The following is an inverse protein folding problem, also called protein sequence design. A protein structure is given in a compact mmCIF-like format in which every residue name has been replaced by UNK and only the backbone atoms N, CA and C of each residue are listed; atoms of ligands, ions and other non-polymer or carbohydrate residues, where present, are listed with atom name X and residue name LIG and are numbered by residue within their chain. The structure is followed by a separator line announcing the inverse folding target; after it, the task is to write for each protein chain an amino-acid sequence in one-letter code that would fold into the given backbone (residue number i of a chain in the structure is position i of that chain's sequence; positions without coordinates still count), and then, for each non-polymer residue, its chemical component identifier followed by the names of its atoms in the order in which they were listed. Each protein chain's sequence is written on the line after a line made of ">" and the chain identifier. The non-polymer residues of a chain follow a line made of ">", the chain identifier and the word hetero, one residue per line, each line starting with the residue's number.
data_IF_729517963697
#
_entry.id   IF_729517963697
#
_cell.length_a   1.000
_cell.length_b   1.000
_cell.length_c   1.000
_cell.angle_alpha   90.00
_cell.angle_beta   90.00
_cell.angle_gamma   90.00
#
_symmetry.space_group_name_H-M   'P 1'
#
loop_
_entity.id
_entity.type
_entity.pdbx_description
1 polymer ?
#
# COMPACT_ATOMS: atom_id res chain seq x y z
N UNK A 1 28.83 4.60 30.84
CA UNK A 1 28.02 4.51 29.68
C UNK A 1 26.89 3.36 30.02
N UNK A 2 25.33 4.25 30.37
CA UNK A 2 24.35 2.95 30.59
C UNK A 2 24.16 2.79 29.58
N UNK A 3 23.65 1.58 28.79
CA UNK A 3 22.41 1.48 27.62
C UNK A 3 21.45 1.80 27.75
N UNK A 4 21.41 2.98 26.47
CA UNK A 4 20.08 3.68 26.63
C UNK A 4 19.32 2.14 25.85
N UNK A 5 18.28 2.12 27.10
CA UNK A 5 17.02 0.91 25.91
C UNK A 5 16.61 1.57 24.85
N UNK A 6 16.24 1.26 24.13
CA UNK A 6 15.74 1.78 22.88
C UNK A 6 14.63 1.32 22.84
N UNK A 7 13.54 2.11 23.98
CA UNK A 7 12.16 1.07 23.96
C UNK A 7 11.45 1.27 22.41
N UNK A 8 11.25 0.09 21.91
CA UNK A 8 10.42 -0.14 21.04
C UNK A 8 9.48 -0.06 20.85
N UNK A 9 8.76 1.35 20.27
CA UNK A 9 8.17 2.04 20.71
C UNK A 9 6.60 1.04 19.90
N UNK A 10 6.09 -0.15 20.45
CA UNK A 10 4.80 -1.07 19.88
C UNK A 10 3.89 -0.12 19.27
N UNK A 11 3.50 0.38 18.26
CA UNK A 11 2.24 1.40 17.51
C UNK A 11 1.06 0.69 18.26
N UNK A 12 1.26 -0.71 17.91
CA UNK A 12 -0.08 -1.67 18.12
C UNK A 12 -0.31 -2.07 19.25
N UNK A 13 0.41 -2.01 20.24
CA UNK A 13 -0.18 -1.44 21.60
C UNK A 13 -0.94 -0.25 21.83
N UNK A 14 0.03 0.67 21.55
CA UNK A 14 -0.31 2.22 21.61
C UNK A 14 -2.09 2.64 21.26
N UNK A 15 -2.47 1.33 19.87
CA UNK A 15 -3.45 2.09 19.56
C UNK A 15 -4.70 1.12 20.45
N UNK A 16 -4.46 -0.20 20.44
CA UNK A 16 -4.75 -1.19 20.88
C UNK A 16 -5.29 -1.30 22.52
N UNK A 17 -4.35 -1.01 23.39
CA UNK A 17 -4.31 -1.32 24.86
C UNK A 17 -4.25 -0.03 25.68
N UNK A 18 -3.97 1.21 25.10
CA UNK A 18 -4.53 2.64 25.68
C UNK A 18 -5.65 3.13 26.52
N UNK A 19 -5.85 2.61 27.52
CA UNK A 19 -6.85 2.83 28.42
C UNK A 19 -7.50 4.69 28.28
N UNK A 20 -6.20 5.46 27.55
CA UNK A 20 -7.09 6.84 27.28
C UNK A 20 -6.47 7.16 26.24
N UNK A 21 -7.38 8.00 25.29
CA UNK A 21 -6.66 8.31 23.99
C UNK A 21 -7.29 9.34 24.00
N UNK A 22 -5.73 10.54 23.56
CA UNK A 22 -6.02 11.72 23.75
C UNK A 22 -5.21 12.54 22.63
N UNK A 23 -5.02 14.05 22.59
CA UNK A 23 -3.83 14.51 21.03
C UNK A 23 -2.86 14.33 21.69
N UNK A 24 -1.85 13.55 22.66
CA UNK A 24 -0.57 13.47 23.00
C UNK A 24 -0.66 12.28 22.09
N UNK A 25 -1.37 10.93 22.85
CA UNK A 25 -1.13 9.38 21.65
C UNK A 25 -1.05 9.95 20.27
N UNK A 26 -2.34 10.60 20.00
CA UNK A 26 -2.03 11.51 18.55
C UNK A 26 -0.69 11.98 17.50
N UNK A 27 -0.13 12.75 19.11
CA UNK A 27 1.17 13.29 18.21
C UNK A 27 2.25 12.28 18.53
N UNK A 28 2.32 11.06 19.60
CA UNK A 28 3.54 10.54 19.24
C UNK A 28 3.00 8.92 18.20
N UNK A 29 1.83 8.92 17.83
CA UNK A 29 1.65 8.45 16.51
C UNK A 29 2.36 8.50 15.59
N UNK A 30 2.10 10.04 14.95
CA UNK A 30 2.58 10.92 14.19
C UNK A 30 4.15 11.17 14.00
N UNK A 31 4.88 11.17 15.24
CA UNK A 31 6.12 10.94 15.46
C UNK A 31 6.57 9.64 14.73
N UNK A 32 6.17 8.73 15.50
CA UNK A 32 6.55 7.73 15.43
C UNK A 32 6.84 6.75 13.70
N UNK A 33 5.38 7.60 13.07
CA UNK A 33 5.36 6.83 11.69
C UNK A 33 6.39 8.13 10.66
N UNK A 34 6.59 9.14 11.46
CA UNK A 34 7.52 10.28 11.08
C UNK A 34 8.86 9.66 10.68
N UNK A 35 9.40 8.90 11.85
CA UNK A 35 10.89 8.54 12.25
C UNK A 35 11.24 7.19 11.36
N UNK A 36 10.03 6.37 11.74
CA UNK A 36 9.65 5.02 11.11
C UNK A 36 8.92 4.94 10.12
N UNK A 37 8.88 4.96 8.68
CA UNK A 37 7.35 4.72 7.75
C UNK A 37 6.88 3.23 8.02
N UNK A 38 7.42 2.07 8.40
CA UNK A 38 7.62 0.96 8.69
C UNK A 38 5.98 1.24 10.27
N UNK A 39 5.77 1.92 10.65
CA UNK A 39 4.62 2.52 11.86
C UNK A 39 3.39 2.60 11.35
N UNK A 40 3.66 2.72 10.13
CA UNK A 40 2.40 3.18 9.29
C UNK A 40 1.79 1.95 8.71
N UNK A 41 2.00 0.68 8.39
CA UNK A 41 1.62 -0.39 8.40
C UNK A 41 1.09 -1.06 9.62
N UNK A 42 2.05 -0.54 10.57
CA UNK A 42 1.11 -1.12 12.12
C UNK A 42 -0.27 -0.72 12.49
N UNK A 43 -0.29 0.62 12.19
CA UNK A 43 -1.50 1.38 12.37
C UNK A 43 -2.46 1.00 11.44
N UNK A 44 -2.14 0.17 9.94
CA UNK A 44 -3.53 0.06 9.41
C UNK A 44 -3.80 -1.23 10.11
N UNK A 45 -2.79 -2.05 10.88
CA UNK A 45 -3.02 -3.54 10.90
C UNK A 45 -4.26 -3.50 12.08
N UNK A 46 -3.17 -2.32 12.91
CA UNK A 46 -4.32 -2.42 14.59
C UNK A 46 -5.59 -1.49 13.96
N UNK A 47 -5.88 -0.58 13.04
CA UNK A 47 -7.07 -0.27 12.60
C UNK A 47 -8.42 -1.63 12.18
N UNK A 48 -7.27 -2.17 11.48
CA UNK A 48 -8.37 -3.68 10.72
C UNK A 48 -8.78 -4.49 12.02
N UNK A 49 -7.85 -4.47 12.62
CA UNK A 49 -8.32 -5.68 14.12
C UNK A 49 -9.22 -4.47 14.59
N UNK A 50 -9.41 -3.42 15.19
CA UNK A 50 -10.14 -2.88 15.70
C UNK A 50 -11.67 -2.99 14.64
N UNK A 51 -11.84 -2.72 13.46
CA UNK A 51 -12.81 -3.15 12.88
C UNK A 51 -13.70 -4.46 12.45
N UNK A 52 -12.69 -5.22 13.05
CA UNK A 52 -13.25 -6.71 13.66
C UNK A 52 -14.05 -6.46 14.29
N UNK A 53 -13.67 -6.49 15.62
CA UNK A 53 -14.80 -5.97 16.85
C UNK A 53 -15.86 -5.38 17.07
N UNK A 54 -17.13 -6.16 16.73
CA UNK A 54 -18.20 -5.53 16.81
C UNK A 54 -18.82 -5.09 18.26
N UNK A 55 -17.74 -5.31 19.21
CA UNK A 55 -17.89 -4.81 20.42
C UNK A 55 -17.82 -3.71 20.89
N UNK A 56 -16.83 -2.71 19.86
CA UNK A 56 -16.67 -1.41 20.25
C UNK A 56 -17.60 -0.52 21.12
N UNK A 57 -16.28 0.06 22.28
CA UNK A 57 -17.17 0.91 22.86
C UNK A 57 -17.09 2.24 22.46
N UNK A 58 -18.10 3.49 22.89
CA UNK A 58 -18.08 4.68 21.95
C UNK A 58 -16.58 5.34 21.73
N UNK A 59 -15.50 5.29 22.68
CA UNK A 59 -14.79 6.21 23.24
C UNK A 59 -13.42 5.36 22.44
N UNK A 60 -13.48 3.88 22.40
CA UNK A 60 -13.08 2.69 21.44
C UNK A 60 -13.15 3.20 19.62
N UNK A 61 -14.58 3.79 19.50
CA UNK A 61 -15.08 4.60 18.18
C UNK A 61 -14.46 5.55 17.63
N UNK A 62 -13.95 6.25 19.03
CA UNK A 62 -13.40 7.81 18.66
C UNK A 62 -11.74 7.38 18.26
N UNK A 63 -11.30 6.36 19.45
CA UNK A 63 -10.12 6.10 19.06
C UNK A 63 -9.83 5.93 17.47
N UNK A 64 -10.58 4.91 17.11
CA UNK A 64 -10.65 3.90 15.44
C UNK A 64 -10.67 5.10 14.47
N UNK A 65 -11.48 6.01 14.56
CA UNK A 65 -12.09 7.29 13.61
C UNK A 65 -10.67 7.85 13.45
N UNK A 66 -9.98 8.58 14.42
CA UNK A 66 -9.05 9.29 14.61
C UNK A 66 -7.95 8.52 14.19
N UNK A 67 -7.79 6.74 14.12
CA UNK A 67 -6.85 6.42 13.53
C UNK A 67 -6.59 6.34 12.07
N UNK A 68 -7.92 6.03 11.70
CA UNK A 68 -8.88 6.28 10.41
C UNK A 68 -8.58 7.67 9.36
N UNK A 69 -8.41 8.69 10.33
CA UNK A 69 -7.93 9.59 9.77
C UNK A 69 -6.87 10.15 9.16
N UNK A 70 -5.69 9.32 10.38
CA UNK A 70 -4.36 9.83 10.27
C UNK A 70 -3.93 8.80 8.61
N UNK A 71 -4.37 7.28 8.51
CA UNK A 71 -4.36 6.67 7.57
C UNK A 71 -4.85 7.02 6.16
N UNK A 72 -5.48 8.32 6.32
CA UNK A 72 -6.36 9.15 4.99
C UNK A 72 -7.82 8.22 4.65
N UNK A 73 -8.03 7.89 4.79
CA UNK A 73 -9.42 6.99 5.36
C UNK A 73 -10.72 7.94 5.74
N UNK A 74 -10.79 9.17 5.04
CA UNK A 74 -11.50 10.27 5.67
C UNK A 74 -12.97 10.15 6.07
N UNK A 75 -13.27 9.04 4.65
CA UNK A 75 -15.06 8.93 4.71
C UNK A 75 -15.23 8.02 5.47
N UNK A 76 -14.60 6.98 5.71
CA UNK A 76 -14.76 5.98 7.32
C UNK A 76 -14.25 6.27 8.65
N UNK A 77 -13.53 7.23 8.31
CA UNK A 77 -13.10 8.04 10.06
C UNK A 77 -14.47 8.66 9.83
N UNK A 78 -15.04 9.85 9.29
CA UNK A 78 -16.63 10.65 9.50
C UNK A 78 -17.51 9.62 10.01
N UNK A 79 -17.80 8.11 9.07
CA UNK A 79 -18.73 7.69 9.55
C UNK A 79 -19.08 6.90 11.05
N UNK A 80 -17.23 6.74 11.39
CA UNK A 80 -17.12 6.07 12.45
C UNK A 80 -17.43 7.41 13.18
N UNK A 81 -16.80 8.27 13.45
CA UNK A 81 -17.07 9.12 14.26
C UNK A 81 -18.49 9.75 15.03
N UNK A 82 -19.13 9.62 13.25
CA UNK A 82 -20.43 10.07 13.74
C UNK A 82 -21.39 8.98 14.79
N UNK A 83 -20.60 7.75 14.75
CA UNK A 83 -21.42 6.83 15.62
C UNK A 83 -20.48 6.53 16.85
N UNK A 84 -19.57 7.56 17.42
CA UNK A 84 -19.02 8.01 18.36
C UNK A 84 -18.97 7.92 20.01
N UNK A 85 -18.68 8.52 20.97
CA UNK A 85 -19.15 8.97 22.10
C UNK A 85 -19.64 10.65 21.89
N UNK A 86 -19.35 11.31 20.93
CA UNK A 86 -19.90 12.77 20.57
C UNK A 86 -18.46 13.74 21.62
N UNK A 87 -18.07 13.01 21.32
CA UNK A 87 -16.25 13.65 22.85
C UNK A 87 -15.90 14.82 21.77
N UNK A 88 -15.77 15.96 22.07
CA UNK A 88 -14.88 17.12 21.89
C UNK A 88 -13.59 16.45 20.90
N UNK A 89 -12.79 15.47 21.28
CA UNK A 89 -11.56 15.67 20.08
C UNK A 89 -12.69 14.54 19.00
N UNK A 90 -13.59 13.90 19.29
CA UNK A 90 -14.59 13.02 18.23
C UNK A 90 -15.24 14.27 17.39
N UNK A 91 -15.32 15.18 17.75
CA UNK A 91 -16.17 16.57 17.05
C UNK A 91 -14.91 16.73 16.52
N UNK A 92 -13.80 17.47 16.59
CA UNK A 92 -12.38 17.85 15.92
C UNK A 92 -11.99 17.11 14.72
N UNK A 93 -12.15 15.75 15.25
CA UNK A 93 -11.26 14.97 14.06
C UNK A 93 -12.55 14.55 13.17
N UNK A 94 -13.59 15.08 13.31
CA UNK A 94 -14.96 14.51 12.43
C UNK A 94 -15.16 16.03 11.57
N UNK A 95 -14.58 17.47 12.42
CA UNK A 95 -14.32 18.47 11.44
C UNK A 95 -13.24 18.53 10.57
N UNK A 96 -11.86 17.77 10.82
CA UNK A 96 -10.87 17.50 10.12
C UNK A 96 -11.37 16.82 8.98
N UNK A 97 -11.96 15.55 9.59
CA UNK A 97 -12.04 14.78 7.36
C UNK A 97 -13.08 15.75 6.97
N UNK A 98 -14.52 16.58 7.03
CA UNK A 98 -15.28 17.16 6.66
C UNK A 98 -14.33 18.37 5.72
N UNK A 99 -13.18 18.84 6.28
CA UNK A 99 -12.74 19.67 5.50
C UNK A 99 -11.78 18.83 4.25
N UNK A 100 -11.06 17.79 5.18
CA UNK A 100 -10.30 17.01 3.67
C UNK A 100 -11.32 16.53 2.62
N UNK A 101 -12.86 16.20 2.62
CA UNK A 101 -13.45 16.19 1.81
C UNK A 101 -13.98 17.23 1.15
N UNK A 102 -13.80 18.58 1.66
CA UNK A 102 -14.28 19.95 0.63
C UNK A 102 -15.70 20.16 1.24
N UNK A 103 -16.07 19.81 2.46
CA UNK A 103 -17.03 20.70 3.01
C UNK A 103 -16.90 21.36 4.05
N UNK A 104 -16.54 22.51 3.75
CA UNK A 104 -15.91 23.47 4.21
C UNK A 104 -17.00 23.92 5.57
N UNK A 105 -18.17 24.68 4.88
CA UNK A 105 -19.16 25.07 6.20
C UNK A 105 -19.15 24.09 6.86
N UNK A 106 -19.47 22.59 6.68
CA UNK A 106 -19.83 21.28 7.84
C UNK A 106 -18.59 21.71 8.65
N UNK A 107 -17.55 21.15 8.25
CA UNK A 107 -16.24 21.51 8.84
C UNK A 107 -16.16 22.58 9.67
N UNK A 108 -16.31 23.82 9.85
CA UNK A 108 -16.55 24.48 10.57
C UNK A 108 -17.78 24.85 11.54
N UNK A 109 -18.94 23.95 11.17
CA UNK A 109 -19.50 23.82 12.69
C UNK A 109 -19.27 22.73 13.39
N UNK A 110 -18.63 21.68 13.00
CA UNK A 110 -17.41 20.78 13.68
C UNK A 110 -17.02 21.42 14.42
N UNK A 111 -16.24 22.23 13.88
CA UNK A 111 -14.98 23.13 15.00
C UNK A 111 -16.16 23.56 15.68
N UNK A 112 -17.06 24.87 15.55
CA UNK A 112 -17.30 24.91 16.35
C UNK A 112 -18.17 24.27 17.95
N UNK A 113 -18.76 23.34 17.52
CA UNK A 113 -19.05 22.12 18.45
C UNK A 113 -18.37 21.60 19.24
N UNK A 114 -16.87 20.96 18.58
CA UNK A 114 -15.80 20.97 19.38
C UNK A 114 -15.51 21.85 20.51
N UNK A 115 -15.07 23.24 20.27
CA UNK A 115 -15.19 24.25 20.85
C UNK A 115 -16.16 24.44 22.12
N UNK A 116 -17.17 23.95 21.84
CA UNK A 116 -18.08 23.76 22.83
C UNK A 116 -18.37 22.89 23.83
N UNK A 117 -17.70 21.75 23.32
CA UNK A 117 -17.42 20.72 23.78
C UNK A 117 -16.47 20.51 24.24
N UNK A 118 -15.48 21.31 24.93
CA UNK A 118 -14.43 21.42 25.28
C UNK A 118 -12.65 21.23 24.63
N UNK A 119 -12.84 21.13 23.45
CA UNK A 119 -11.50 20.80 23.13
C UNK A 119 -10.97 22.34 23.00
N UNK A 120 -9.58 22.32 22.72
CA UNK A 120 -8.55 23.66 22.56
C UNK A 120 -9.16 24.76 21.54
N UNK A 121 -9.44 25.53 22.15
CA UNK A 121 -10.33 26.39 21.36
C UNK A 121 -9.31 27.34 20.40
N UNK A 122 -7.99 28.03 20.79
CA UNK A 122 -7.29 28.16 19.60
C UNK A 122 -7.19 26.79 18.28
N UNK A 123 -6.86 25.49 18.33
CA UNK A 123 -6.62 24.66 17.88
C UNK A 123 -8.04 24.44 16.21
N UNK A 124 -8.91 24.94 17.57
CA UNK A 124 -10.66 25.11 16.65
C UNK A 124 -10.42 26.32 15.76
N UNK A 125 -10.06 27.65 16.18
CA UNK A 125 -9.92 28.47 15.46
C UNK A 125 -9.23 28.59 14.43
N UNK A 126 -7.95 27.75 14.79
CA UNK A 126 -6.61 27.75 13.41
C UNK A 126 -7.53 26.85 12.64
N UNK A 127 -8.47 25.94 12.70
CA UNK A 127 -8.71 24.50 11.55
C UNK A 127 -9.91 25.32 10.95
N UNK A 128 -10.69 26.70 11.71
CA UNK A 128 -11.67 27.35 11.37
C UNK A 128 -11.67 28.43 10.02
N UNK A 129 -10.45 28.94 10.75
CA UNK A 129 -9.43 29.39 9.59
C UNK A 129 -9.08 28.81 8.56
N UNK A 130 -8.39 27.03 8.64
CA UNK A 130 -7.82 27.03 7.26
C UNK A 130 -9.18 26.76 6.62
N UNK A 131 -10.30 26.37 7.09
CA UNK A 131 -11.38 26.21 6.29
C UNK A 131 -12.33 27.61 5.26
N UNK A 132 -11.94 28.46 5.75
CA UNK A 132 -12.65 29.73 5.64
C UNK A 132 -11.41 29.88 4.30
N UNK A 133 -10.25 29.83 4.58
CA UNK A 133 -9.63 30.02 3.46
C UNK A 133 -9.66 29.28 2.51
N UNK A 134 -9.81 27.86 2.73
CA UNK A 134 -9.99 27.02 1.31
C UNK A 134 -11.62 27.42 0.77
N UNK A 135 -12.10 27.88 1.37
CA UNK A 135 -13.82 28.67 0.70
C UNK A 135 -13.42 29.79 0.47
N UNK A 136 -12.22 30.52 0.19
CA UNK A 136 -12.22 31.46 -0.84
C UNK A 136 -12.39 33.06 0.11
N UNK A 137 -13.07 32.88 1.41
CA UNK A 137 -12.91 33.87 2.36
C UNK A 137 -11.79 34.49 2.82
N UNK A 138 -10.82 34.79 2.52
CA UNK A 138 -9.23 34.94 2.80
C UNK A 138 -9.23 35.85 4.21
N UNK A 139 -10.00 37.29 3.61
CA UNK A 139 -10.06 38.13 4.35
C UNK A 139 -10.58 37.75 5.99
N UNK A 140 -11.54 36.62 6.07
CA UNK A 140 -12.13 36.39 7.08
C UNK A 140 -11.18 35.13 7.80
N UNK A 141 -10.57 34.56 6.99
CA UNK A 141 -9.68 33.49 7.51
C UNK A 141 -8.49 34.94 8.18
N UNK A 142 -7.81 35.08 7.98
CA UNK A 142 -6.85 36.32 8.21
C UNK A 142 -7.29 36.98 9.75
N UNK A 143 -8.83 37.43 9.65
CA UNK A 143 -9.16 37.86 10.77
C UNK A 143 -9.17 36.86 12.06
N UNK A 144 -9.50 36.32 11.92
CA UNK A 144 -9.74 34.89 12.90
C UNK A 144 -7.96 34.84 13.64
N UNK A 145 -7.59 34.77 12.60
CA UNK A 145 -5.98 34.43 13.00
C UNK A 145 -5.50 35.73 13.68
N UNK A 146 -5.53 36.98 13.43
CA UNK A 146 -5.34 38.12 14.19
C UNK A 146 -6.10 37.79 15.58
N UNK A 147 -6.94 37.17 15.49
CA UNK A 147 -7.29 37.27 17.22
C UNK A 147 -6.83 35.90 18.66
N UNK A 148 -6.21 35.36 17.36
CA UNK A 148 -5.43 34.35 18.28
C UNK A 148 -4.03 34.95 18.97
N UNK A 149 -3.68 35.26 20.01
CA UNK A 149 -2.92 35.55 21.00
C UNK A 149 -1.97 35.17 21.82
N UNK A 150 -0.73 34.99 22.40
CA UNK A 150 -0.15 34.24 24.05
C UNK A 150 0.31 32.86 22.96
N UNK A 151 0.85 31.83 23.85
CA UNK A 151 1.13 30.99 23.86
C UNK A 151 0.80 29.96 22.27
N UNK A 152 -0.38 30.60 21.63
CA UNK A 152 -1.04 29.93 20.56
C UNK A 152 -0.45 30.77 18.99
N UNK A 153 -0.20 31.63 19.26
CA UNK A 153 0.90 32.14 18.21
C UNK A 153 2.02 31.78 18.03
N UNK A 154 2.80 31.08 18.89
CA UNK A 154 3.94 30.34 18.95
C UNK A 154 4.12 29.44 18.60
N UNK A 155 2.85 28.38 17.81
CA UNK A 155 2.77 27.29 17.27
C UNK A 155 2.93 26.97 16.31
N UNK A 156 3.30 25.91 15.52
CA UNK A 156 3.95 25.67 14.05
C UNK A 156 2.67 25.93 12.76
N UNK A 157 1.72 25.29 14.09
CA UNK A 157 0.78 25.27 13.02
C UNK A 157 -0.24 26.63 13.00
N UNK A 158 -0.12 27.58 13.62
CA UNK A 158 -0.75 29.20 14.10
C UNK A 158 0.31 29.79 12.68
N UNK A 159 1.36 29.53 12.99
CA UNK A 159 2.51 30.21 11.67
C UNK A 159 2.06 29.60 10.08
N UNK A 160 1.99 28.38 10.04
CA UNK A 160 1.54 27.31 9.12
C UNK A 160 0.52 28.75 8.52
N UNK A 161 -0.83 28.43 8.95
CA UNK A 161 -2.16 28.91 8.70
C UNK A 161 -1.58 30.12 8.17
N UNK A 162 -1.53 30.84 9.26
CA UNK A 162 -1.33 32.66 9.20
C UNK A 162 -0.11 32.71 7.34
N UNK A 163 0.47 32.00 7.45
CA UNK A 163 1.81 31.98 6.52
C UNK A 163 0.87 31.85 4.95
N UNK A 164 0.22 31.09 5.37
CA UNK A 164 -0.51 30.00 4.35
C UNK A 164 -1.89 31.27 3.70
N UNK A 165 -2.26 31.99 4.63
CA UNK A 165 -3.67 32.76 4.39
C UNK A 165 -2.51 34.22 3.86
N UNK A 166 -1.71 34.57 4.61
CA UNK A 166 -0.61 35.78 3.99
C UNK A 166 -0.25 35.48 2.32
N UNK A 167 0.32 34.30 2.10
CA UNK A 167 0.60 33.82 0.87
C UNK A 167 -0.26 33.90 -0.50
N UNK A 168 -1.74 33.76 0.17
CA UNK A 168 -2.91 34.68 -0.49
C UNK A 168 -3.24 35.73 -1.12
N UNK A 169 -2.73 36.81 -0.20
CA UNK A 169 -2.76 38.07 -0.15
C UNK A 169 -1.39 38.54 -1.18
N UNK A 170 -2.07 39.31 -1.98
CA UNK A 170 -0.74 39.90 -2.83
C UNK A 170 -0.10 40.82 -2.03
N UNK A 171 1.56 40.97 -2.27
CA UNK A 171 2.24 41.88 -1.84
C UNK A 171 2.58 41.30 -0.79
N UNK A 172 2.40 40.29 0.19
CA UNK A 172 2.70 39.49 1.39
C UNK A 172 3.66 38.00 1.49
N UNK A 173 4.24 38.26 0.30
CA UNK A 173 5.05 37.25 -0.10
C UNK A 173 6.63 37.22 0.86
N UNK A 174 7.31 38.39 1.59
CA UNK A 174 7.98 37.87 2.51
C UNK A 174 7.31 37.75 4.01
N UNK A 175 6.32 38.10 3.97
CA UNK A 175 5.92 37.73 5.95
C UNK A 175 5.33 36.33 5.36
N UNK A 176 5.05 36.00 4.55
CA UNK A 176 4.45 34.44 4.23
C UNK A 176 5.81 33.06 4.63
N UNK A 177 7.30 33.67 3.58
CA UNK A 177 8.28 32.77 3.65
C UNK A 177 8.95 33.46 5.06
N UNK A 178 8.70 34.29 6.19
CA UNK A 178 9.13 34.81 7.11
C UNK A 178 8.46 33.53 8.61
N UNK A 179 6.65 33.50 8.10
CA UNK A 179 6.27 32.78 9.16
C UNK A 179 6.45 31.51 9.04
N UNK A 180 6.65 30.64 7.45
CA UNK A 180 6.72 29.29 7.53
C UNK A 180 8.33 29.15 7.70
N UNK A 181 8.87 29.93 8.07
CA UNK A 181 10.80 29.66 8.38
C UNK A 181 10.73 29.19 9.93
N UNK A 182 9.59 30.74 10.78
CA UNK A 182 9.71 30.06 11.93
C UNK A 182 8.93 29.16 12.32
N UNK A 183 7.55 28.72 11.72
CA UNK A 183 6.89 27.66 11.77
C UNK A 183 8.06 26.01 12.03
N UNK A 184 9.01 26.11 10.83
CA UNK A 184 9.77 25.20 10.97
C UNK A 184 11.01 24.78 11.36
N UNK A 185 11.23 26.19 11.85
CA UNK A 185 11.85 26.39 13.12
C UNK A 185 11.32 25.87 14.69
N UNK A 186 10.18 25.73 14.81
CA UNK A 186 9.39 25.33 15.82
C UNK A 186 8.94 24.23 15.79
N UNK A 187 8.56 23.66 14.82
CA UNK A 187 8.47 22.15 14.54
C UNK A 187 9.32 21.89 13.33
N UNK A 188 10.36 21.68 13.17
CA UNK A 188 11.56 20.62 11.90
C UNK A 188 10.58 19.76 10.93
N UNK A 189 9.25 19.12 11.35
CA UNK A 189 9.40 17.99 10.32
C UNK A 189 7.17 18.53 10.18
N UNK A 190 6.85 19.75 10.60
CA UNK A 190 6.00 20.24 10.14
C UNK A 190 5.33 20.46 8.34
N UNK A 191 4.81 19.17 8.30
CA UNK A 191 5.00 19.05 6.62
C UNK A 191 3.85 19.93 5.90
N UNK A 192 2.93 21.11 6.49
CA UNK A 192 2.19 22.36 5.97
C UNK A 192 3.34 23.32 5.34
N UNK A 193 4.30 23.36 6.67
CA UNK A 193 5.09 24.83 6.43
C UNK A 193 6.10 24.33 5.51
N UNK A 194 6.81 23.18 6.14
CA UNK A 194 7.91 22.76 4.53
C UNK A 194 7.54 22.85 3.54
N UNK A 195 6.40 22.39 2.82
CA UNK A 195 5.27 22.51 1.85
C UNK A 195 5.27 24.07 1.70
N UNK A 196 4.80 24.45 1.97
CA UNK A 196 4.76 25.99 1.74
C UNK A 196 6.18 26.83 1.76
N UNK A 197 7.02 26.55 2.65
CA UNK A 197 8.63 27.04 2.16
C UNK A 197 9.06 26.65 0.70
N UNK A 198 8.95 25.39 0.45
CA UNK A 198 9.16 24.71 -0.72
C UNK A 198 8.96 25.79 -1.70
N UNK A 199 7.85 25.69 -1.82
CA UNK A 199 6.71 26.36 -3.05
C UNK A 199 6.76 27.93 -3.25
N UNK A 200 7.32 28.35 -1.90
CA UNK A 200 7.83 29.85 -2.67
C UNK A 200 8.84 29.91 -2.62
N UNK A 201 9.84 28.68 -2.49
CA UNK A 201 11.76 28.84 -3.08
C UNK A 201 11.75 28.54 -4.49
N UNK A 202 10.75 27.67 -4.79
CA UNK A 202 10.04 27.16 -6.11
C UNK A 202 9.61 28.00 -7.55
N UNK A 203 8.64 28.99 -6.74
CA UNK A 203 8.31 29.78 -7.49
C UNK A 203 9.41 31.25 -7.85
N UNK A 204 10.38 31.22 -6.52
CA UNK A 204 11.51 31.96 -6.76
C UNK A 204 12.78 32.14 -7.18
N UNK A 205 12.67 30.59 -7.54
CA UNK A 205 13.88 29.94 -8.73
C UNK A 205 14.88 29.37 -8.26
N UNK A 206 14.79 28.95 -6.42
CA UNK A 206 15.55 28.64 -5.50
C UNK A 206 15.36 27.05 -5.46
N UNK A 207 15.51 26.13 -6.57
CA UNK A 207 14.94 24.79 -7.40
C UNK A 207 16.41 24.08 -6.25
N UNK A 208 17.36 24.02 -6.21
CA UNK A 208 17.64 22.82 -4.77
C UNK A 208 17.47 23.15 -3.31
N UNK A 209 16.89 24.61 -2.83
CA UNK A 209 16.53 24.27 -1.95
C UNK A 209 14.81 23.74 -1.63
N UNK A 210 14.14 24.32 -3.03
CA UNK A 210 13.05 23.60 -2.79
C UNK A 210 13.00 22.37 -2.70
N UNK A 211 13.62 21.91 -3.63
CA UNK A 211 14.07 20.33 -3.63
C UNK A 211 14.11 19.83 -2.31
N UNK A 212 15.44 20.06 -1.49
CA UNK A 212 15.27 19.90 -0.43
C UNK A 212 14.52 19.75 0.71
N UNK A 213 13.50 20.95 0.86
CA UNK A 213 12.20 20.86 1.18
C UNK A 213 11.07 20.67 0.99
N UNK A 214 10.94 20.16 -0.05
CA UNK A 214 10.01 19.14 -0.54
C UNK A 214 10.34 17.84 -0.40
N UNK A 215 11.55 17.57 -0.42
CA UNK A 215 11.89 15.59 0.12
C UNK A 215 11.86 15.73 1.83
N UNK A 216 11.94 17.01 2.33
CA UNK A 216 11.76 17.24 4.00
C UNK A 216 9.89 16.74 4.12
N UNK A 217 9.28 17.43 3.71
CA UNK A 217 8.02 17.81 3.45
C UNK A 217 7.44 16.06 3.10
N UNK A 218 8.16 15.59 2.40
CA UNK A 218 7.89 13.95 1.74
C UNK A 218 7.78 12.93 2.98
N UNK A 219 8.55 13.36 3.65
CA UNK A 219 9.17 12.11 5.08
C UNK A 219 8.51 12.65 6.38
N UNK A 220 7.73 13.84 6.25
CA UNK A 220 7.05 14.60 7.67
C UNK A 220 5.53 13.41 7.65
N UNK A 221 5.21 13.88 8.46
CA UNK A 221 3.25 12.86 8.46
C UNK A 221 2.29 13.14 9.49
N UNK A 222 1.21 13.75 8.65
CA UNK A 222 1.03 13.17 7.61
C UNK A 222 1.44 14.16 6.14
N UNK A 223 1.67 13.42 5.16
CA UNK A 223 2.38 14.01 4.06
C UNK A 223 1.44 14.09 2.85
N UNK A 224 1.62 15.56 2.54
CA UNK A 224 0.33 16.42 1.74
C UNK A 224 1.00 16.07 0.58
N UNK A 225 -0.23 15.46 -0.65
CA UNK A 225 -0.56 15.28 -1.87
C UNK A 225 0.79 16.00 -2.73
N UNK A 226 0.56 17.43 -2.34
CA UNK A 226 1.06 18.20 -2.92
C UNK A 226 2.71 18.48 -3.14
N UNK A 227 2.73 18.12 -1.77
CA UNK A 227 4.31 18.25 -1.54
C UNK A 227 4.82 16.49 -2.31
N UNK A 228 4.26 15.61 -2.49
CA UNK A 228 4.68 14.31 -3.62
C UNK A 228 5.06 14.74 -4.91
N UNK A 229 3.37 15.36 -5.44
CA UNK A 229 3.11 15.63 -6.34
C UNK A 229 4.28 16.76 -6.84
N UNK A 230 4.53 17.73 -5.99
CA UNK A 230 5.50 18.85 -6.71
C UNK A 230 7.01 18.25 -6.59
N UNK A 231 7.68 17.27 -5.45
CA UNK A 231 8.72 16.53 -5.48
C UNK A 231 8.60 15.85 -6.99
N UNK A 232 7.80 14.91 -7.64
CA UNK A 232 7.49 14.24 -8.63
C UNK A 232 7.89 14.85 -9.59
N UNK A 233 7.56 16.02 -9.75
CA UNK A 233 7.42 16.90 -10.88
C UNK A 233 9.11 17.55 -11.41
N UNK A 234 9.73 17.95 -9.86
CA UNK A 234 11.09 18.48 -9.86
C UNK A 234 12.18 17.18 -10.16
N UNK A 235 11.47 15.72 -9.59
CA UNK A 235 12.17 14.84 -9.62
C UNK A 235 12.39 14.57 -12.07
N UNK A 236 11.07 14.16 -12.18
CA UNK A 236 10.63 14.36 -14.13
C UNK A 236 11.91 15.43 -13.98
N UNK A 237 12.23 17.02 -13.97
CA UNK A 237 12.46 18.13 -14.81
C UNK A 237 13.84 17.19 -14.13
N UNK A 238 14.78 16.71 -13.63
CA UNK A 238 16.35 16.26 -13.51
C UNK A 238 16.24 14.69 -13.77
N UNK A 239 15.07 14.46 -14.74
CA UNK A 239 15.17 13.06 -15.62
C UNK A 239 15.38 11.55 -14.48
N UNK A 240 15.10 11.80 -13.53
CA UNK A 240 15.01 11.00 -12.10
C UNK A 240 13.65 10.46 -12.11
N UNK A 241 13.17 9.76 -13.64
CA UNK A 241 11.69 9.29 -13.55
C UNK A 241 11.24 8.20 -12.18
N UNK A 242 12.46 7.25 -11.70
CA UNK A 242 12.06 6.31 -10.75
C UNK A 242 11.31 6.97 -9.72
N UNK A 243 12.25 7.86 -8.66
CA UNK A 243 11.36 8.89 -8.00
C UNK A 243 10.69 9.50 -8.41
N UNK A 244 10.42 10.40 -9.41
CA UNK A 244 8.91 10.70 -9.52
C UNK A 244 7.76 9.13 -9.09
N UNK A 245 8.42 8.57 -10.10
CA UNK A 245 7.11 7.00 -9.82
C UNK A 245 7.08 6.82 -8.36
N UNK A 246 7.77 6.69 -7.82
CA UNK A 246 7.68 6.44 -6.14
C UNK A 246 6.86 7.54 -5.27
N UNK A 247 6.96 8.42 -6.03
CA UNK A 247 6.26 10.10 -5.16
C UNK A 247 4.59 9.65 -5.72
N UNK A 248 4.31 9.45 -6.90
CA UNK A 248 3.20 9.21 -7.24
C UNK A 248 2.59 7.94 -6.88
N UNK A 249 3.28 7.09 -6.92
CA UNK A 249 3.10 5.60 -6.45
C UNK A 249 2.44 6.01 -4.89
N UNK A 250 3.33 6.76 -4.10
CA UNK A 250 2.54 6.99 -2.49
C UNK A 250 1.29 7.69 -2.41
N UNK A 251 1.04 8.35 -3.34
CA UNK A 251 -0.18 9.01 -3.52
C UNK A 251 -1.37 8.43 -4.19
N UNK A 252 -1.05 7.26 -4.92
CA UNK A 252 -2.18 6.55 -5.57
C UNK A 252 -2.40 4.95 -4.30
N UNK A 253 -1.29 4.95 -3.71
CA UNK A 253 -1.55 3.80 -2.55
C UNK A 253 -2.82 4.32 -1.60
N UNK A 254 -3.35 5.58 -1.68
CA UNK A 254 -3.91 6.10 -0.58
C UNK A 254 -5.21 6.66 -1.16
N UNK A 255 -4.68 7.28 -2.59
CA UNK A 255 -5.93 8.08 -3.37
C UNK A 255 -5.65 7.36 -4.80
N UNK A 256 -6.18 5.91 -5.02
CA UNK A 256 -6.10 5.19 -6.66
C UNK A 256 -6.36 5.84 -7.79
N UNK A 257 -7.68 6.83 -7.31
CA UNK A 257 -8.69 7.47 -8.39
C UNK A 257 -8.22 8.89 -8.69
N UNK A 258 -7.22 9.08 -7.61
CA UNK A 258 -6.49 10.58 -8.38
C UNK A 258 -6.07 11.28 -9.55
N UNK A 259 -6.90 11.73 -10.72
CA UNK A 259 -6.91 11.73 -11.89
C UNK A 259 -5.76 12.28 -12.46
N UNK A 260 -5.18 13.71 -11.53
CA UNK A 260 -3.64 14.01 -11.86
C UNK A 260 -2.47 13.08 -11.90
N UNK A 261 -2.67 12.93 -10.53
CA UNK A 261 -1.34 11.77 -10.45
C UNK A 261 -1.15 9.97 -11.30
N UNK A 262 -2.60 9.75 -11.62
CA UNK A 262 -2.50 8.90 -12.61
C UNK A 262 -1.87 9.32 -14.22
N UNK A 263 -2.10 10.64 -14.62
CA UNK A 263 -1.34 11.05 -15.72
C UNK A 263 0.01 11.29 -15.69
N UNK A 264 0.27 12.09 -14.72
CA UNK A 264 1.87 12.31 -14.07
C UNK A 264 2.77 10.79 -14.12
N UNK A 265 2.14 9.58 -13.01
CA UNK A 265 2.59 8.38 -13.55
C UNK A 265 2.59 7.53 -14.56
N UNK A 266 1.92 7.31 -15.52
CA UNK A 266 1.99 7.60 -16.68
C UNK A 266 2.58 8.32 -17.84
N UNK A 267 2.96 9.50 -17.46
CA UNK A 267 3.97 10.38 -18.25
C UNK A 267 5.52 10.12 -17.75
N UNK A 268 5.72 10.10 -16.74
CA UNK A 268 6.72 9.29 -15.66
C UNK A 268 7.37 7.80 -16.28
N UNK A 269 6.34 7.23 -16.55
CA UNK A 269 6.41 5.61 -16.80
C UNK A 269 6.81 5.61 -18.47
N UNK A 270 6.24 6.40 -19.20
CA UNK A 270 6.57 6.52 -20.64
C UNK A 270 7.80 6.91 -21.04
N UNK A 271 7.98 8.11 -20.20
CA UNK A 271 9.40 9.08 -20.82
C UNK A 271 10.88 8.02 -19.62
N UNK A 272 10.70 7.29 -18.53
CA UNK A 272 11.52 6.70 -18.15
C UNK A 272 11.33 4.88 -19.14
N UNK A 273 12.00 5.57 -20.38
CA UNK A 273 13.05 4.06 -21.14
C UNK A 273 12.87 2.88 -20.30
N UNK A 274 11.94 1.75 -20.90
CA UNK A 274 11.70 0.31 -20.75
C UNK A 274 13.43 0.31 -19.80
N UNK A 275 13.19 -0.24 -18.11
CA UNK A 275 14.12 -1.01 -17.93
C UNK A 275 13.33 -0.86 -16.29
N UNK A 276 12.57 -1.51 -16.49
CA UNK A 276 13.29 -3.07 -15.09
C UNK A 276 13.02 -2.27 -13.85
N UNK A 277 12.40 -2.36 -13.00
CA UNK A 277 12.52 -2.00 -11.35
C UNK A 277 13.63 -2.89 -11.35
N UNK A 278 14.77 -2.17 -11.09
CA UNK A 278 16.04 -3.19 -10.58
C UNK A 278 15.86 -3.17 -9.43
N UNK A 279 15.09 -2.32 -8.40
CA UNK A 279 15.50 -2.85 -6.83
C UNK A 279 13.62 -4.05 -6.44
N UNK A 280 12.49 -4.03 -7.21
CA UNK A 280 11.58 -4.82 -7.51
C UNK A 280 12.45 -5.79 -8.49
N UNK A 281 12.61 -6.16 -9.53
CA UNK A 281 13.56 -7.07 -9.93
C UNK A 281 14.82 -7.31 -9.02
N UNK A 282 15.46 -6.69 -8.55
CA UNK A 282 16.51 -7.88 -7.28
C UNK A 282 15.53 -8.21 -6.43
N UNK A 283 14.53 -7.90 -5.96
CA UNK A 283 13.88 -8.47 -4.78
C UNK A 283 12.69 -9.77 -5.67
N UNK A 284 12.36 -9.39 -6.66
CA UNK A 284 12.27 -10.59 -7.17
C UNK A 284 12.97 -11.82 -7.98
N UNK A 285 14.51 -11.68 -8.17
CA UNK A 285 15.24 -12.51 -8.45
C UNK A 285 15.29 -12.90 -7.13
N UNK A 286 15.75 -12.29 -6.47
CA UNK A 286 15.95 -12.64 -4.65
C UNK A 286 15.01 -14.23 -4.43
N UNK A 287 13.40 -13.02 -4.28
CA UNK A 287 12.87 -14.01 -4.32
C UNK A 287 12.46 -15.28 -5.06
N UNK A 288 12.60 -15.58 -5.94
CA UNK A 288 12.58 -16.51 -7.01
C UNK A 288 14.06 -17.40 -6.47
N UNK A 289 14.87 -16.95 -6.27
CA UNK A 289 16.29 -17.45 -5.96
C UNK A 289 16.49 -18.44 -4.42
N UNK A 290 15.48 -17.73 -3.78
CA UNK A 290 15.11 -18.29 -2.20
C UNK A 290 14.07 -19.45 -2.44
N UNK A 291 13.00 -19.06 -3.57
CA UNK A 291 12.09 -20.04 -3.73
C UNK A 291 12.01 -20.94 -4.89
N UNK A 292 13.25 -21.08 -5.38
CA UNK A 292 14.01 -22.11 -6.28
C UNK A 292 14.97 -22.98 -5.83
N UNK A 293 15.33 -22.50 -4.63
CA UNK A 293 16.04 -23.38 -3.27
C UNK A 293 15.95 -24.41 -3.11
N UNK A 294 16.94 -25.63 -3.12
CA UNK A 294 16.78 -26.94 -3.08
C UNK A 294 16.60 -26.76 -1.45
N UNK A 295 15.43 -27.53 -0.92
CA UNK A 295 15.00 -27.69 0.46
C UNK A 295 16.59 -28.70 1.31
N UNK A 296 16.58 -29.36 0.45
CA UNK A 296 18.47 -29.91 1.10
C UNK A 296 19.51 -29.51 0.92
N UNK A 297 19.48 -27.81 1.07
CA UNK A 297 20.05 -26.76 0.69
C UNK A 297 20.40 -26.41 2.78
N UNK A 298 19.50 -26.50 3.12
CA UNK A 298 19.46 -26.41 4.88
C UNK A 298 19.29 -27.22 5.54
N UNK A 299 20.27 -27.28 7.25
CA UNK A 299 20.32 -27.94 7.65
C UNK A 299 19.03 -28.66 8.37
N UNK A 300 18.59 -29.59 7.93
CA UNK A 300 17.06 -30.01 8.31
C UNK A 300 17.74 -31.74 9.16
N UNK A 301 16.87 -31.47 10.05
CA UNK A 301 17.12 -33.27 10.48
C UNK A 301 16.90 -34.34 9.57
N UNK A 302 17.82 -35.41 9.81
CA UNK A 302 17.45 -36.72 8.87
C UNK A 302 15.83 -36.84 8.49
N UNK A 303 15.22 -36.71 9.65
CA UNK A 303 13.66 -37.22 9.79
C UNK A 303 12.64 -36.08 8.63
N UNK A 304 13.44 -34.85 8.75
CA UNK A 304 12.54 -33.49 8.47
C UNK A 304 12.58 -33.82 6.51
N UNK A 305 14.06 -33.71 6.23
CA UNK A 305 14.62 -34.18 5.22
C UNK A 305 13.36 -35.22 4.21
N UNK A 306 13.56 -36.84 4.82
CA UNK A 306 12.77 -37.99 4.52
C UNK A 306 11.42 -37.66 4.53
N UNK A 307 10.99 -36.97 4.93
CA UNK A 307 9.52 -36.68 5.26
C UNK A 307 8.78 -35.47 3.99
N UNK A 308 10.21 -34.26 3.65
CA UNK A 308 9.71 -33.55 2.24
C UNK A 308 10.05 -34.32 1.07
N UNK A 309 11.25 -35.27 0.91
CA UNK A 309 11.24 -35.65 0.12
C UNK A 309 9.68 -36.79 -0.31
N UNK A 310 9.57 -37.47 0.53
CA UNK A 310 8.20 -38.19 0.51
C UNK A 310 6.78 -37.89 0.11
N UNK A 311 6.97 -36.30 0.52
CA UNK A 311 6.00 -35.56 0.24
C UNK A 311 5.80 -35.04 -1.33
N UNK A 312 7.69 -35.29 -2.07
CA UNK A 312 7.67 -34.60 -3.49
C UNK A 312 7.55 -33.11 -3.39
N UNK A 313 8.40 -32.75 -2.25
CA UNK A 313 8.46 -30.89 -2.03
C UNK A 313 10.55 -30.92 -1.87
N UNK A 314 10.71 -30.37 -3.05
CA UNK A 314 12.07 -30.32 -3.37
C UNK A 314 12.28 -28.70 -3.33
N UNK A 315 11.57 -28.01 -3.20
CA UNK A 315 11.93 -26.72 -3.26
C UNK A 315 11.32 -25.90 -2.07
N UNK A 316 11.94 -24.27 -1.91
CA UNK A 316 11.17 -23.25 -0.81
C UNK A 316 9.91 -23.24 -0.99
N UNK A 317 9.93 -23.18 -2.93
CA UNK A 317 8.71 -22.08 -3.43
C UNK A 317 7.71 -23.44 -3.01
N UNK A 318 7.73 -24.76 -2.63
CA UNK A 318 6.50 -25.54 -3.08
C UNK A 318 6.41 -25.85 -1.52
N UNK A 319 7.20 -25.71 -0.17
CA UNK A 319 6.99 -25.94 1.05
C UNK A 319 6.08 -24.98 1.55
N UNK A 320 6.60 -23.35 0.80
CA UNK A 320 5.86 -22.28 1.28
C UNK A 320 4.29 -22.16 0.93
N UNK A 321 4.03 -23.54 -0.28
CA UNK A 321 2.44 -23.56 -0.57
C UNK A 321 1.93 -24.65 0.06
N UNK A 322 2.76 -25.66 0.84
CA UNK A 322 1.90 -26.45 1.80
C UNK A 322 1.54 -25.67 3.20
N UNK A 323 0.34 -25.55 3.92
CA UNK A 323 0.23 -25.40 4.75
C UNK A 323 0.51 -26.40 6.11
N UNK A 324 0.44 -25.74 7.63
CA UNK A 324 0.74 -26.56 9.02
C UNK A 324 0.01 -27.72 8.73
N UNK A 325 -1.28 -27.52 8.47
CA UNK A 325 -2.00 -28.86 8.67
C UNK A 325 -1.69 -30.28 7.65
N UNK A 326 -1.09 -29.75 6.31
CA UNK A 326 -0.78 -30.29 5.26
C UNK A 326 0.35 -31.35 5.75
N UNK A 327 1.23 -31.00 6.43
CA UNK A 327 2.76 -31.16 6.73
C UNK A 327 2.07 -32.07 7.94
N UNK A 328 1.46 -31.78 8.93
CA UNK A 328 0.73 -32.85 10.01
C UNK A 328 0.40 -33.71 9.53
N UNK A 329 -0.54 -33.95 8.71
CA UNK A 329 -1.45 -34.96 8.25
C UNK A 329 -0.33 -36.18 7.59
N UNK A 330 0.76 -35.62 7.35
CA UNK A 330 1.32 -36.81 6.91
C UNK A 330 2.45 -38.16 7.42
N UNK A 331 1.87 -39.15 7.38
CA UNK A 331 2.31 -40.50 8.27
C UNK A 331 4.13 -39.97 8.84
N UNK A 332 4.50 -39.78 9.65
CA UNK A 332 5.69 -39.38 10.14
C UNK A 332 6.73 -38.41 9.78
N UNK A 333 5.75 -37.25 9.87
CA UNK A 333 5.69 -35.77 10.25
C UNK A 333 5.75 -35.41 11.82
N UNK A 334 6.22 -34.81 12.25
CA UNK A 334 5.90 -34.34 13.68
C UNK A 334 6.18 -32.94 14.36
N UNK A 335 5.85 -33.00 14.97
CA UNK A 335 5.86 -31.13 16.36
C UNK A 335 7.45 -30.88 15.81
N UNK A 336 8.39 -31.62 16.29
CA UNK A 336 9.74 -30.91 16.08
C UNK A 336 10.02 -30.84 14.73
N UNK A 337 9.77 -31.78 13.69
CA UNK A 337 9.73 -31.06 12.49
C UNK A 337 9.50 -29.93 11.72
N UNK A 338 7.99 -29.70 12.31
CA UNK A 338 7.78 -28.38 12.28
C UNK A 338 8.01 -27.38 12.59
N UNK A 339 8.87 -27.57 13.74
CA UNK A 339 9.48 -26.25 14.44
C UNK A 339 10.76 -26.22 13.61
N UNK A 340 11.42 -27.08 13.39
CA UNK A 340 12.79 -27.00 12.14
C UNK A 340 12.22 -26.15 11.05
N UNK A 341 10.97 -26.14 10.25
CA UNK A 341 11.33 -25.82 9.36
C UNK A 341 10.45 -24.33 9.12
N UNK A 342 9.33 -23.81 10.24
CA UNK A 342 9.49 -22.88 10.67
C UNK A 342 10.50 -21.65 11.29
N UNK A 343 11.35 -22.26 11.81
CA UNK A 343 12.90 -21.32 11.96
C UNK A 343 13.63 -21.10 11.00
N UNK A 344 13.93 -22.30 10.04
CA UNK A 344 14.42 -22.07 8.25
C UNK A 344 13.47 -21.05 7.67
N UNK A 345 12.40 -21.32 7.62
CA UNK A 345 11.78 -20.29 6.63
C UNK A 345 11.42 -18.70 7.16
N UNK A 346 12.06 -18.72 8.22
CA UNK A 346 11.55 -17.38 8.99
C UNK A 346 12.89 -17.07 9.01
N UNK A 347 14.37 -17.51 9.22
CA UNK A 347 14.97 -16.67 8.92
C UNK A 347 15.62 -16.57 7.66
N UNK A 348 14.54 -17.02 6.65
CA UNK A 348 14.52 -16.52 5.24
C UNK A 348 13.53 -15.43 4.91
N UNK A 349 12.65 -14.75 6.07
CA UNK A 349 11.86 -13.93 6.14
C UNK A 349 10.20 -14.43 5.13
N UNK A 350 10.59 -16.05 5.25
CA UNK A 350 9.24 -16.62 4.50
C UNK A 350 8.43 -17.42 5.65
N UNK A 351 7.01 -17.45 5.59
CA UNK A 351 6.43 -18.35 5.98
C UNK A 351 5.20 -19.95 5.19
N UNK A 352 4.98 -20.86 6.58
CA UNK A 352 4.45 -21.73 5.87
C UNK A 352 3.04 -21.70 5.16
N UNK A 353 2.25 -21.78 4.49
CA UNK A 353 1.23 -21.34 3.60
C UNK A 353 1.10 -20.03 3.13
N UNK A 354 2.15 -19.35 3.28
CA UNK A 354 2.26 -17.83 2.46
C UNK A 354 2.08 -17.93 1.33
N UNK A 355 2.31 -19.08 0.29
CA UNK A 355 1.89 -18.94 -0.87
C UNK A 355 0.72 -20.24 -1.25
N UNK A 356 -0.14 -20.50 -0.37
CA UNK A 356 -0.95 -21.76 -0.26
C UNK A 356 -2.30 -21.39 -1.06
N UNK A 357 -2.47 -20.28 -1.58
CA UNK A 357 -3.88 -19.53 -2.48
C UNK A 357 -3.10 -19.51 -3.55
N UNK A 358 -1.94 -19.51 -3.81
CA UNK A 358 -1.74 -19.34 -5.62
C UNK A 358 -1.65 -21.05 -6.22
N UNK A 359 -2.71 -21.03 -7.19
CA UNK A 359 -2.89 -22.03 -8.01
C UNK A 359 -1.36 -22.11 -8.66
N UNK A 360 -1.44 -23.44 -8.55
CA UNK A 360 0.37 -22.97 -9.76
C UNK A 360 -0.48 -23.06 -11.14
N UNK A 361 0.47 -21.55 -11.74
CA UNK A 361 -0.45 -20.72 -13.31
C UNK A 361 0.67 -22.14 -14.10
N UNK A 362 -0.02 -23.07 -14.67
CA UNK A 362 0.97 -23.91 -15.53
C UNK A 362 1.12 -22.66 -16.80
N UNK A 363 1.70 -21.97 -17.06
CA UNK A 363 2.41 -20.95 -17.93
C UNK A 363 2.09 -19.82 -18.38
N UNK A 364 2.18 -18.90 -18.90
CA UNK A 364 2.26 -17.74 -18.63
C UNK A 364 1.03 -17.67 -19.77
N UNK A 365 0.38 -16.80 -19.86
CA UNK A 365 -0.58 -16.21 -20.72
C UNK A 365 -0.28 -16.24 -22.11
N UNK A 366 -1.37 -16.83 -23.36
CA UNK A 366 -0.84 -16.49 -24.61
C UNK A 366 -0.90 -14.74 -24.45
N UNK A 367 -0.38 -14.19 -25.39
CA UNK A 367 -0.47 -13.01 -25.79
C UNK A 367 -1.36 -13.07 -27.09
N UNK A 368 -2.37 -12.25 -27.20
CA UNK A 368 -3.46 -12.94 -27.94
C UNK A 368 -3.49 -11.66 -28.61
N UNK A 369 -2.75 -10.28 -28.61
CA UNK A 369 -2.99 -8.93 -28.94
C UNK A 369 -2.87 -8.68 -30.46
N UNK A 370 -2.34 -9.95 -30.74
CA UNK A 370 -1.64 -10.09 -32.70
C UNK A 370 -2.88 -10.89 -32.99
N UNK A 371 -3.29 -11.54 -32.58
CA UNK A 371 -4.39 -12.47 -33.05
C UNK A 371 -5.87 -12.11 -33.50
N UNK A 372 -6.43 -12.56 -34.51
CA UNK A 372 -8.00 -11.99 -34.97
C UNK A 372 -9.05 -12.62 -33.79
N UNK A 373 -10.40 -12.02 -33.61
CA UNK A 373 -11.59 -12.20 -33.07
C UNK A 373 -11.71 -13.56 -33.01
N UNK A 374 -11.43 -14.21 -34.53
CA UNK A 374 -12.10 -15.78 -34.75
C UNK A 374 -11.19 -16.52 -34.28
N UNK A 375 -9.53 -15.65 -34.10
CA UNK A 375 -8.45 -17.34 -33.84
C UNK A 375 -8.67 -17.07 -32.26
N UNK A 376 -8.84 -15.89 -31.37
CA UNK A 376 -8.97 -15.44 -30.41
C UNK A 376 -10.31 -16.35 -29.74
N UNK A 377 -11.50 -16.98 -30.53
CA UNK A 377 -12.43 -17.81 -29.54
C UNK A 377 -12.30 -19.38 -30.24
N UNK A 378 -11.28 -19.43 -31.21
CA UNK A 378 -11.09 -20.62 -31.07
C UNK A 378 -10.50 -21.35 -30.05
N UNK A 379 -9.29 -20.83 -29.91
CA UNK A 379 -8.56 -20.78 -28.54
C UNK A 379 -9.20 -21.05 -27.04
N UNK A 380 -10.31 -20.26 -27.21
CA UNK A 380 -11.07 -20.36 -26.01
C UNK A 380 -12.03 -21.44 -25.94
N UNK A 381 -12.31 -21.94 -27.36
CA UNK A 381 -13.15 -23.66 -27.55
C UNK A 381 -13.18 -24.12 -26.40
N UNK A 382 -13.92 -24.66 -25.81
CA UNK A 382 -13.60 -26.21 -24.94
C UNK A 382 -13.14 -27.33 -25.49
N UNK A 383 -12.24 -27.95 -24.77
CA UNK A 383 -11.63 -29.59 -25.60
C UNK A 383 -12.35 -30.37 -25.65
N UNK A 384 -13.84 -30.43 -25.56
CA UNK A 384 -15.28 -31.32 -25.70
C UNK A 384 -15.32 -31.11 -27.05
N UNK A 385 -14.76 -29.87 -27.55
CA UNK A 385 -15.33 -29.66 -29.34
C UNK A 385 -14.36 -30.30 -30.07
N UNK A 386 -13.64 -30.97 -29.60
CA UNK A 386 -12.54 -31.33 -30.47
C UNK A 386 -12.79 -32.80 -30.89
N UNK A 387 -13.95 -33.62 -30.27
CA UNK A 387 -14.35 -34.86 -30.22
C UNK A 387 -13.72 -35.98 -30.04
N UNK A 388 -12.76 -35.78 -29.40
CA UNK A 388 -11.95 -36.75 -28.94
C UNK A 388 -11.98 -38.02 -28.42
N UNK A 389 -11.53 -39.52 -28.40
CA UNK A 389 -11.89 -40.26 -27.95
C UNK A 389 -12.26 -40.31 -26.55
N UNK A 390 -12.90 -41.38 -25.85
CA UNK A 390 -12.99 -41.58 -24.33
C UNK A 390 -11.62 -42.04 -23.79
N UNK A 391 -10.70 -42.36 -24.74
CA UNK A 391 -9.27 -42.29 -23.83
C UNK A 391 -8.39 -41.13 -24.13
N UNK A 392 -8.54 -40.43 -24.94
CA UNK A 392 -8.05 -38.76 -25.00
C UNK A 392 -8.38 -38.15 -24.00
N UNK A 393 -10.44 -38.02 -23.79
CA UNK A 393 -10.73 -37.15 -23.30
C UNK A 393 -10.30 -37.47 -21.74
N UNK A 394 -10.28 -38.77 -21.23
CA UNK A 394 -9.92 -38.99 -19.85
C UNK A 394 -8.80 -38.44 -19.42
N UNK A 395 -7.70 -38.15 -20.43
CA UNK A 395 -6.36 -37.96 -20.43
C UNK A 395 -6.38 -35.97 -20.04
N UNK A 396 -7.73 -35.37 -20.60
CA UNK A 396 -7.73 -33.93 -21.05
C UNK A 396 -8.03 -33.91 -19.24
N UNK A 397 -9.20 -34.65 -18.78
CA UNK A 397 -9.20 -34.22 -17.48
C UNK A 397 -8.43 -34.34 -16.41
N UNK A 398 -7.61 -35.47 -16.88
CA UNK A 398 -6.52 -35.70 -15.92
C UNK A 398 -5.19 -34.61 -15.41
N UNK A 399 -5.15 -34.40 -16.86
CA UNK A 399 -4.41 -33.12 -16.91
C UNK A 399 -4.72 -31.74 -17.12
N UNK A 400 -5.58 -31.38 -16.74
CA UNK A 400 -6.59 -30.30 -16.28
C UNK A 400 -7.04 -29.62 -17.52
N UNK A 401 -6.89 -30.16 -18.65
CA UNK A 401 -6.72 -29.23 -19.88
C UNK A 401 -8.42 -29.35 -20.44
N UNK A 402 -8.54 -27.68 -20.28
CA UNK A 402 -10.31 -27.60 -20.46
C UNK A 402 -10.71 -27.28 -21.55
N UNK A 403 -9.37 -26.08 -22.19
CA UNK A 403 -9.57 -25.63 -23.86
C UNK A 403 -8.47 -25.68 -24.85
N UNK A 404 -9.24 -25.72 -26.08
CA UNK A 404 -7.96 -25.65 -26.95
C UNK A 404 -6.61 -24.89 -26.87
N UNK A 405 -6.59 -23.53 -26.32
CA UNK A 405 -5.62 -22.83 -25.84
C UNK A 405 -4.47 -23.40 -24.90
N UNK A 406 -5.07 -24.21 -24.10
CA UNK A 406 -3.92 -24.95 -22.87
C UNK A 406 -3.63 -26.08 -23.45
N UNK A 407 -4.41 -26.90 -24.50
CA UNK A 407 -3.84 -28.63 -25.70
C UNK A 407 -2.94 -28.37 -26.10
N UNK A 408 -2.65 -26.80 -27.18
CA UNK A 408 -1.82 -26.82 -27.95
C UNK A 408 0.07 -26.17 -27.11
N UNK A 409 -0.42 -25.78 -25.52
CA UNK A 409 1.35 -25.45 -24.93
C UNK A 409 2.09 -27.03 -25.17
N UNK A 410 1.03 -28.06 -24.72
CA UNK A 410 2.10 -29.34 -24.17
C UNK A 410 2.62 -29.82 -25.63
N UNK A 411 3.50 -30.25 -25.03
CA UNK A 411 4.37 -31.12 -25.87
C UNK A 411 3.39 -32.57 -26.23
N UNK A 412 4.33 -33.41 -27.12
CA UNK A 412 3.63 -34.69 -27.56
C UNK A 412 3.94 -35.72 -26.38
N UNK A 413 5.28 -35.59 -25.82
CA UNK A 413 6.39 -36.28 -24.65
C UNK A 413 5.50 -36.12 -23.05
N UNK A 414 5.33 -34.62 -22.65
CA UNK A 414 3.84 -34.43 -21.92
C UNK A 414 2.67 -35.32 -21.65
N UNK A 415 2.06 -35.59 -23.00
CA UNK A 415 0.91 -36.19 -23.09
C UNK A 415 1.12 -38.07 -22.77
N UNK A 416 2.34 -38.03 -23.42
CA UNK A 416 2.83 -39.35 -23.04
C UNK A 416 3.25 -40.19 -21.70
N UNK A 417 3.87 -39.19 -20.59
CA UNK A 417 3.67 -39.15 -19.39
C UNK A 417 1.96 -39.83 -18.72
N UNK A 418 1.02 -39.05 -19.33
CA UNK A 418 0.02 -39.63 -18.82
C UNK A 418 -0.38 -40.87 -18.75
N UNK A 419 -0.74 -41.71 -17.35
CA UNK A 419 -1.19 -43.14 -17.28
C UNK A 419 -2.09 -43.47 -18.19
N UNK A 420 -1.82 -44.49 -19.15
CA UNK A 420 -2.62 -45.00 -20.64
C UNK A 420 -2.95 -44.08 -21.44
N UNK A 421 -2.65 -43.31 -21.59
CA UNK A 421 -2.25 -42.45 -23.00
C UNK A 421 -1.31 -42.95 -23.93
N UNK A 422 -1.07 -43.17 -24.46
CA UNK A 422 -0.14 -43.77 -25.89
C UNK A 422 -0.63 -42.89 -27.39
N UNK A 423 0.60 -43.09 -28.08
CA UNK A 423 0.62 -42.72 -29.33
C UNK A 423 -0.41 -42.64 -30.33
N UNK A 424 -1.11 -43.54 -30.22
CA UNK A 424 -2.79 -43.60 -30.96
C UNK A 424 -3.39 -42.05 -30.70
N UNK A 425 -3.61 -42.18 -29.37
CA UNK A 425 -4.40 -41.52 -28.79
C UNK A 425 -3.63 -39.79 -28.76
N UNK A 426 -2.55 -39.90 -29.17
CA UNK A 426 -1.30 -38.40 -29.15
C UNK A 426 -1.59 -37.78 -30.78
N UNK A 427 -1.95 -39.33 -32.06
CA UNK A 427 -2.08 -38.77 -33.22
C UNK A 427 -3.58 -38.42 -33.38
N UNK A 428 -4.32 -39.24 -33.01
CA UNK A 428 -5.76 -38.58 -32.84
C UNK A 428 -6.16 -36.63 -32.71
N UNK A 429 -4.87 -36.66 -30.96
CA UNK A 429 -5.23 -35.03 -30.40
C UNK A 429 -4.54 -34.15 -32.14
N UNK A 430 -3.16 -34.77 -32.76
CA UNK A 430 -2.56 -33.99 -33.34
C UNK A 430 -3.76 -33.66 -35.02
N UNK A 431 -4.33 -35.16 -35.45
CA UNK A 431 -5.06 -35.10 -36.33
C UNK A 431 -6.19 -33.68 -36.30
N UNK A 432 -6.69 -33.89 -34.82
CA UNK A 432 -7.79 -33.08 -34.34
C UNK A 432 -7.33 -31.31 -34.67
N UNK A 433 -5.93 -31.33 -33.99
CA UNK A 433 -5.71 -29.62 -34.10
C UNK A 433 -5.25 -29.63 -35.47
N UNK A 434 -4.75 -30.60 -36.57
CA UNK A 434 -4.37 -30.60 -37.61
C UNK A 434 -5.67 -29.82 -38.94
N UNK A 435 -7.29 -30.57 -37.95
CA UNK A 435 -7.87 -29.74 -38.90
C UNK A 435 -8.58 -28.35 -38.55
N UNK A 436 -7.86 -28.55 -37.74
CA UNK A 436 -8.23 -26.62 -37.40
C UNK A 436 -6.98 -25.94 -37.83
N UNK A 437 -6.37 -26.22 -38.06
CA UNK A 437 -4.62 -25.78 -38.54
C UNK A 437 -4.03 -25.22 -37.41
N UNK A 438 -4.00 -25.78 -36.21
CA UNK A 438 -3.15 -25.45 -35.26
C UNK A 438 -2.20 -26.66 -35.33
N UNK A 439 -1.17 -26.76 -34.30
CA UNK A 439 -0.07 -27.63 -33.87
C UNK A 439 -0.03 -27.90 -32.41
N UNK A 440 0.29 -29.08 -31.85
CA UNK A 440 0.99 -28.70 -30.06
C UNK A 440 2.28 -28.41 -30.59
N UNK A 441 2.99 -27.90 -29.43
CA UNK A 441 4.35 -27.15 -28.56
C UNK A 441 4.92 -28.37 -29.38
N UNK A 442 5.79 -28.03 -30.21
CA UNK A 442 7.22 -28.66 -30.64
C UNK A 442 7.18 -29.92 -32.08
N UNK A 443 5.44 -29.59 -32.43
CA UNK A 443 5.17 -30.27 -33.76
C UNK A 443 5.39 -29.80 -34.85
#
# INVERSE_FOLDING_TARGET
>A
MSEVDLDVLDLKQLVLNSNSFGPNDVAEIRRAITENYGHFGELRDAVQEMEQDSGQSPANRTKMGVCQFLLGRFRDSLETLSAADGSAMALFYAARCRFELGQYAEAIEAYQSAKTSGYNEDRCKIGIAEAKRYSGEIEEAMAILDDIFGPAEQTADYMYQRAATAALIGGRMEEAINLYQRAVSTDENHAGALFGLALENDRLGNDEEALHLYERAAKAFPTGIGALTNLGVMYEDRNEYDKAQLCYKRILDCFPAHPRTQLYMKDASATGNMLYDEEAQRRNDRLAQILNMPVTNFELSVRSRNCLQKMGIETIGELTRHTEQELLSSKNFGETSLVEIREMLNQKGLSLGQFAGEKKSSDPPIDTSHMSPDEQALLERPIADLNLSVRARKCMTRLQINTIGELIRKTGDDMLECKNFGVTSLNEVREKLGDLGLKMRGD
#
